data_IF_531562543521
#
_entry.id   IF_531562543521
#
_cell.length_a   1.000
_cell.length_b   1.000
_cell.length_c   1.000
_cell.angle_alpha   90.00
_cell.angle_beta   90.00
_cell.angle_gamma   90.00
#
_symmetry.space_group_name_H-M   'P 1'
#
loop_
_entity.id
_entity.type
_entity.pdbx_description
1 polymer ?
#
# COMPACT_ATOMS: atom_id res chain seq x y z
N UNK A 1 -10.94 -23.39 -5.30
CA UNK A 1 -9.72 -22.26 -4.89
C UNK A 1 -8.71 -22.06 -5.56
N UNK A 2 -7.98 -21.14 -5.72
CA UNK A 2 -6.83 -21.38 -6.43
C UNK A 2 -5.65 -20.73 -5.30
N UNK A 3 -4.17 -20.88 -5.68
CA UNK A 3 -3.28 -19.94 -4.89
C UNK A 3 -2.54 -18.78 -6.10
N UNK A 4 -2.62 -17.13 -5.29
CA UNK A 4 -2.90 -16.28 -5.81
C UNK A 4 -1.17 -15.68 -6.83
N UNK A 5 -0.45 -16.22 -5.92
CA UNK A 5 1.02 -15.87 -6.52
C UNK A 5 1.94 -17.39 -7.40
N UNK A 6 0.41 -18.29 -8.00
CA UNK A 6 0.88 -19.34 -9.27
C UNK A 6 1.03 -18.18 -10.06
N UNK A 7 1.27 -17.14 -10.20
CA UNK A 7 1.92 -16.40 -11.67
C UNK A 7 2.95 -16.16 -11.37
N UNK A 8 3.73 -15.73 -10.43
CA UNK A 8 5.07 -15.51 -10.00
C UNK A 8 6.11 -16.55 -10.80
N UNK A 9 5.91 -17.62 -11.14
CA UNK A 9 7.03 -18.52 -11.90
C UNK A 9 7.25 -17.68 -13.26
N UNK A 10 6.12 -17.22 -13.89
CA UNK A 10 5.97 -16.37 -15.31
C UNK A 10 6.74 -15.24 -15.27
N UNK A 11 5.99 -14.51 -13.85
CA UNK A 11 6.11 -13.14 -13.41
C UNK A 11 8.27 -12.97 -13.59
N UNK A 12 8.34 -13.61 -12.89
CA UNK A 12 9.78 -13.67 -12.11
C UNK A 12 10.60 -12.78 -13.84
N UNK A 13 10.46 -13.93 -14.81
CA UNK A 13 10.98 -13.89 -15.86
C UNK A 13 10.98 -12.20 -16.69
N UNK A 14 9.98 -11.71 -16.58
CA UNK A 14 9.67 -10.29 -16.70
C UNK A 14 9.84 -9.56 -15.93
N UNK A 15 9.76 -9.55 -14.63
CA UNK A 15 10.77 -8.38 -14.09
C UNK A 15 11.98 -8.23 -13.77
N UNK A 16 12.88 -9.43 -14.92
CA UNK A 16 14.26 -9.30 -15.00
C UNK A 16 14.63 -8.69 -16.51
N UNK A 17 14.25 -9.21 -16.91
CA UNK A 17 14.06 -8.15 -18.41
C UNK A 17 13.77 -6.97 -17.86
N UNK A 18 12.60 -6.40 -17.35
CA UNK A 18 12.35 -5.43 -16.92
C UNK A 18 13.11 -4.69 -16.16
N UNK A 19 13.78 -5.17 -15.24
CA UNK A 19 15.05 -4.36 -14.53
C UNK A 19 16.47 -4.08 -15.55
N UNK A 20 16.78 -5.18 -15.95
CA UNK A 20 17.59 -4.85 -17.16
C UNK A 20 17.49 -4.26 -18.43
N UNK A 21 15.96 -3.50 -18.94
CA UNK A 21 15.79 -2.61 -19.75
C UNK A 21 16.01 -1.36 -19.43
N UNK A 22 15.22 -1.49 -17.73
CA UNK A 22 15.58 -0.06 -17.05
C UNK A 22 16.12 1.06 -16.90
N UNK A 23 15.71 2.26 -17.72
CA UNK A 23 16.99 3.36 -17.70
C UNK A 23 16.88 4.41 -16.38
N UNK A 24 15.85 3.93 -15.60
CA UNK A 24 15.82 4.79 -14.22
C UNK A 24 15.94 3.40 -13.39
N UNK A 25 17.40 3.42 -12.13
CA UNK A 25 17.25 2.80 -10.83
C UNK A 25 17.74 3.46 -10.24
N UNK A 26 17.06 2.42 -8.79
CA UNK A 26 16.99 1.24 -8.52
C UNK A 26 14.98 1.20 -8.98
N UNK A 27 15.12 0.11 -9.60
CA UNK A 27 13.57 -0.40 -9.83
C UNK A 27 12.91 -0.55 -8.80
N UNK A 28 11.56 -0.25 -8.17
CA UNK A 28 10.84 0.10 -7.47
C UNK A 28 9.57 -1.17 -7.20
N UNK A 29 9.40 -2.30 -6.74
CA UNK A 29 8.45 -3.16 -6.96
C UNK A 29 7.60 -3.15 -6.98
N UNK A 30 6.18 -2.99 -7.87
CA UNK A 30 4.91 -2.82 -7.72
C UNK A 30 3.95 -3.60 -7.01
N UNK A 31 4.56 -4.41 -6.47
CA UNK A 31 3.84 -5.78 -5.33
C UNK A 31 2.81 -4.89 -4.39
N UNK A 32 3.70 -4.03 -3.62
CA UNK A 32 2.74 -3.41 -2.42
C UNK A 32 2.44 -2.22 -2.64
N UNK A 33 0.95 -2.27 -2.49
CA UNK A 33 0.13 -1.39 -2.86
C UNK A 33 0.25 -0.13 -2.30
N UNK A 34 0.72 0.12 -1.07
CA UNK A 34 0.70 0.71 0.03
C UNK A 34 1.49 2.32 0.01
N UNK A 35 2.36 0.82 -0.28
CA UNK A 35 4.15 1.46 -1.22
C UNK A 35 3.48 2.30 -2.03
N UNK A 36 3.08 1.72 -3.67
CA UNK A 36 2.85 2.52 -4.62
C UNK A 36 2.04 3.92 -4.51
N UNK A 37 1.12 3.49 -3.36
CA UNK A 37 0.23 4.85 -3.41
C UNK A 37 1.02 6.01 -2.40
N UNK A 38 1.91 5.74 -1.32
CA UNK A 38 2.82 6.55 -0.68
C UNK A 38 3.73 7.03 -1.61
N UNK A 39 4.38 6.39 -2.26
CA UNK A 39 5.37 7.26 -3.05
C UNK A 39 4.58 7.89 -4.18
N UNK A 40 3.48 7.81 -4.78
CA UNK A 40 2.31 8.72 -5.41
C UNK A 40 2.24 10.08 -4.79
N UNK A 41 2.14 10.18 -3.86
CA UNK A 41 1.48 11.01 -2.31
C UNK A 41 3.04 11.83 -1.77
N UNK A 42 3.60 11.07 -1.58
CA UNK A 42 5.21 11.42 -0.37
C UNK A 42 6.28 12.06 -1.16
N UNK A 43 6.66 10.79 -2.05
CA UNK A 43 8.14 10.96 -2.79
C UNK A 43 7.38 11.15 -4.84
N UNK A 44 6.66 12.01 -5.23
CA UNK A 44 6.38 11.96 -6.51
C UNK A 44 7.68 11.95 -7.36
N UNK A 45 8.64 12.53 -7.27
CA UNK A 45 10.11 12.43 -7.53
C UNK A 45 10.54 10.57 -8.26
N UNK A 46 9.87 9.92 -7.38
CA UNK A 46 10.69 8.34 -7.49
C UNK A 46 9.71 7.72 -8.24
N UNK A 47 8.39 8.33 -8.77
CA UNK A 47 7.04 7.66 -9.24
C UNK A 47 7.36 6.57 -10.60
N UNK A 48 8.34 7.53 -11.48
CA UNK A 48 9.27 7.05 -12.37
C UNK A 48 10.49 5.35 -12.36
N UNK A 49 10.68 5.25 -10.89
CA UNK A 49 11.02 4.19 -10.12
C UNK A 49 10.59 3.21 -9.99
N UNK A 50 8.75 2.92 -10.20
CA UNK A 50 7.82 2.27 -10.15
C UNK A 50 7.66 1.21 -10.98
N UNK A 51 8.06 0.03 -10.86
CA UNK A 51 8.03 -1.19 -12.32
C UNK A 51 6.40 -1.46 -13.01
N UNK A 52 6.43 -1.41 -14.04
CA UNK A 52 5.45 -1.12 -14.76
C UNK A 52 4.59 -2.67 -14.87
N UNK A 53 4.52 -3.39 -14.18
CA UNK A 53 4.60 -4.91 -14.14
C UNK A 53 3.34 -4.73 -13.49
N UNK A 54 1.81 -5.97 -13.90
CA UNK A 54 1.09 -6.47 -12.66
C UNK A 54 1.46 -6.95 -11.49
N UNK A 55 0.84 -6.82 -10.16
CA UNK A 55 0.79 -7.45 -9.41
C UNK A 55 -0.14 -9.00 -9.61
N UNK A 56 1.14 -10.31 -9.01
CA UNK A 56 0.64 -11.93 -8.80
C UNK A 56 -0.54 -11.68 -8.99
N UNK A 57 -1.70 -11.16 -7.88
CA UNK A 57 -3.06 -11.25 -8.17
C UNK A 57 -3.90 -10.84 -9.26
N UNK A 58 -3.37 -9.69 -9.87
CA UNK A 58 -3.91 -9.28 -11.47
C UNK A 58 -3.90 -10.49 -12.58
N UNK A 59 -2.41 -10.79 -12.60
CA UNK A 59 -2.58 -11.96 -13.22
C UNK A 59 -3.04 -13.08 -12.92
N UNK A 60 -3.17 -13.51 -12.02
CA UNK A 60 -3.55 -15.13 -11.52
C UNK A 60 -5.37 -14.42 -11.91
N UNK A 61 -5.55 -13.80 -11.70
CA UNK A 61 -7.62 -13.44 -11.90
C UNK A 61 -7.43 -13.06 -13.08
N UNK A 62 -6.89 -12.36 -14.06
CA UNK A 62 -6.80 -12.58 -15.70
C UNK A 62 -6.90 -13.78 -16.28
N UNK A 63 -5.69 -14.63 -15.69
CA UNK A 63 -5.40 -16.03 -16.08
C UNK A 63 -7.05 -16.49 -15.89
N UNK A 64 -7.52 -16.75 -15.00
CA UNK A 64 -8.70 -17.93 -14.89
C UNK A 64 -10.12 -16.99 -15.54
N UNK A 65 -10.24 -15.57 -15.33
CA UNK A 65 -11.09 -14.85 -16.59
C UNK A 65 -11.25 -15.34 -18.20
N UNK A 66 -10.01 -15.60 -18.76
CA UNK A 66 -9.48 -16.00 -20.06
C UNK A 66 -9.75 -17.54 -20.44
N UNK A 67 -9.71 -18.11 -19.15
CA UNK A 67 -9.24 -19.79 -19.43
C UNK A 67 -10.72 -20.17 -19.44
N UNK A 68 -11.41 -19.47 -18.08
CA UNK A 68 -12.97 -20.00 -18.44
C UNK A 68 -13.67 -19.15 -19.64
N UNK A 69 -13.36 -18.21 -20.18
CA UNK A 69 -13.72 -17.69 -21.19
C UNK A 69 -13.66 -18.56 -22.38
N UNK A 70 -12.07 -19.43 -22.89
CA UNK A 70 -11.61 -20.32 -23.45
C UNK A 70 -12.62 -21.44 -23.55
N UNK A 71 -12.84 -21.65 -22.58
CA UNK A 71 -13.55 -23.37 -22.27
C UNK A 71 -15.22 -22.97 -22.80
N UNK A 72 -15.80 -21.59 -22.97
CA UNK A 72 -17.10 -21.34 -23.53
C UNK A 72 -18.28 -20.41 -22.30
N UNK A 73 -17.36 -20.24 -20.87
CA UNK A 73 -17.88 -19.78 -20.05
C UNK A 73 -18.03 -18.18 -20.22
N UNK A 74 -19.37 -17.66 -20.14
CA UNK A 74 -19.39 -16.43 -20.30
C UNK A 74 -19.19 -15.75 -19.36
N UNK A 75 -18.44 -14.21 -19.39
CA UNK A 75 -17.64 -13.98 -18.42
C UNK A 75 -18.30 -13.18 -17.34
N UNK A 76 -19.72 -13.02 -17.91
CA UNK A 76 -20.55 -12.63 -16.91
C UNK A 76 -21.06 -13.65 -15.46
N UNK A 77 -21.25 -14.55 -15.98
CA UNK A 77 -21.37 -15.69 -15.02
C UNK A 77 -20.05 -16.22 -13.93
N UNK A 78 -18.67 -15.71 -14.53
CA UNK A 78 -17.39 -15.84 -13.72
C UNK A 78 -17.82 -14.96 -12.58
N UNK A 79 -17.24 -15.23 -11.21
CA UNK A 79 -17.31 -14.33 -10.13
C UNK A 79 -15.76 -14.58 -9.66
N UNK A 80 -14.63 -13.41 -9.83
CA UNK A 80 -13.51 -13.79 -9.04
C UNK A 80 -13.18 -12.95 -7.48
N UNK A 81 -13.02 -13.73 -6.46
CA UNK A 81 -13.33 -13.08 -5.19
C UNK A 81 -11.65 -13.22 -4.75
N UNK A 82 -11.09 -12.85 -4.08
CA UNK A 82 -10.34 -12.49 -3.49
C UNK A 82 -10.00 -12.30 -1.84
N UNK A 83 -9.14 -13.67 -1.09
CA UNK A 83 -9.28 -13.52 0.25
C UNK A 83 -7.79 -12.90 0.20
N UNK A 84 -7.87 -11.67 1.82
CA UNK A 84 -6.62 -11.12 1.72
C UNK A 84 -6.35 -10.62 2.90
N UNK A 85 -4.34 -10.97 3.38
CA UNK A 85 -4.09 -10.44 4.81
C UNK A 85 -4.42 -8.70 4.69
N UNK A 86 -4.23 -8.19 3.32
CA UNK A 86 -3.93 -6.61 3.11
C UNK A 86 -5.19 -5.57 2.95
N UNK A 87 -5.46 -4.72 4.00
CA UNK A 87 -6.48 -3.52 3.34
C UNK A 87 -6.17 -2.98 1.93
N UNK A 88 -4.47 -3.24 1.81
CA UNK A 88 -3.66 -2.34 0.59
C UNK A 88 -4.32 -2.79 -0.64
N UNK A 89 -4.25 -4.14 -0.40
CA UNK A 89 -5.11 -5.25 -2.16
C UNK A 89 -6.61 -4.86 -2.23
N UNK A 90 -7.85 -4.47 -0.82
CA UNK A 90 -8.36 -4.10 -1.24
C UNK A 90 -8.77 -3.10 -1.75
N UNK A 91 -7.96 -1.81 -1.94
CA UNK A 91 -8.14 -0.52 -2.00
C UNK A 91 -7.64 -0.83 -4.06
N UNK A 92 -6.74 -1.72 -3.90
CA UNK A 92 -5.91 -1.55 -5.22
C UNK A 92 -6.90 -2.09 -6.14
N UNK A 93 -7.73 -3.01 -5.54
CA UNK A 93 -8.84 -4.10 -6.62
C UNK A 93 -10.09 -2.82 -6.73
N UNK A 94 -10.10 -2.32 -5.73
CA UNK A 94 -11.35 -0.79 -5.93
C UNK A 94 -11.20 0.52 -6.45
N UNK A 95 -9.87 0.65 -6.72
CA UNK A 95 -9.11 1.89 -7.32
C UNK A 95 -7.80 1.51 -8.08
N UNK A 96 -7.64 0.48 -9.16
CA UNK A 96 -6.41 0.45 -9.16
C UNK A 96 -5.15 1.45 -9.63
N UNK A 97 -3.83 0.98 -9.53
CA UNK A 97 -2.96 2.17 -9.71
C UNK A 97 -1.86 1.68 -11.20
N UNK A 98 -2.14 2.24 -12.36
CA UNK A 98 -1.61 2.26 -13.52
C UNK A 98 -2.82 1.82 -14.69
N UNK A 99 -3.58 2.69 -14.68
CA UNK A 99 -4.62 2.85 -15.67
C UNK A 99 -5.65 1.07 -16.02
N UNK A 100 -5.25 -0.11 -15.30
CA UNK A 100 -5.65 -1.43 -15.61
C UNK A 100 -7.27 -1.66 -14.73
N UNK A 101 -7.93 -2.23 -15.75
CA UNK A 101 -9.49 -2.95 -14.71
C UNK A 101 -8.90 -3.86 -14.27
N UNK A 102 -9.31 -4.55 -12.62
CA UNK A 102 -9.13 -5.40 -12.01
C UNK A 102 -10.48 -6.49 -12.43
N UNK A 103 -9.69 -7.63 -12.93
CA UNK A 103 -10.85 -8.42 -13.25
C UNK A 103 -12.03 -9.13 -11.47
N UNK A 104 -11.37 -8.50 -11.11
CA UNK A 104 -11.58 -9.02 -9.38
C UNK A 104 -13.50 -8.63 -8.90
N UNK A 105 -14.01 -9.03 -9.02
CA UNK A 105 -15.31 -9.05 -8.69
C UNK A 105 -15.62 -8.49 -6.60
N UNK A 106 -14.71 -9.11 -5.96
CA UNK A 106 -14.99 -8.68 -4.27
C UNK A 106 -13.44 -9.55 -3.92
N UNK A 107 -13.38 -8.50 -2.71
CA UNK A 107 -12.43 -9.48 -1.59
C UNK A 107 -12.52 -9.44 -0.50
N UNK A 108 -12.46 -10.45 0.55
CA UNK A 108 -12.74 -10.89 1.80
C UNK A 108 -11.84 -10.90 2.72
N UNK A 109 -11.79 -10.21 3.32
CA UNK A 109 -10.99 -9.92 4.86
C UNK A 109 -10.45 -11.27 5.13
N UNK A 110 -9.12 -11.87 5.18
CA UNK A 110 -9.13 -12.74 6.19
C UNK A 110 -9.08 -12.69 7.79
N UNK A 111 -9.51 -12.25 8.45
CA UNK A 111 -9.88 -12.04 10.08
C UNK A 111 -11.51 -12.18 9.70
N UNK A 112 -12.20 -11.56 8.74
CA UNK A 112 -13.61 -11.82 8.88
C UNK A 112 -13.78 -13.18 8.33
N UNK A 113 -13.02 -14.13 7.68
CA UNK A 113 -12.97 -15.36 7.23
C UNK A 113 -12.58 -16.41 7.91
N UNK A 114 -12.10 -15.94 8.89
CA UNK A 114 -10.96 -16.91 9.68
C UNK A 114 -12.24 -16.91 10.97
N UNK A 115 -12.94 -15.53 11.12
CA UNK A 115 -14.07 -16.49 12.20
C UNK A 115 -15.37 -16.95 12.11
N UNK A 116 -15.67 -16.55 10.33
CA UNK A 116 -16.59 -17.42 10.03
C UNK A 116 -16.15 -19.13 9.58
N UNK A 117 -15.31 -19.46 9.45
CA UNK A 117 -15.16 -20.86 9.71
C UNK A 117 -14.41 -20.87 10.84
N UNK A 118 -13.93 -20.74 11.75
CA UNK A 118 -13.92 -21.04 13.08
C UNK A 118 -15.16 -20.93 13.90
N UNK A 119 -16.37 -20.27 13.57
CA UNK A 119 -17.62 -20.51 14.46
C UNK A 119 -18.25 -21.48 13.64
N UNK A 120 -18.13 -21.96 12.08
CA UNK A 120 -18.28 -23.15 11.53
C UNK A 120 -17.96 -24.63 12.17
N UNK A 121 -16.42 -24.71 12.42
CA UNK A 121 -15.67 -25.53 13.04
C UNK A 121 -16.55 -25.44 14.71
N UNK A 122 -16.47 -24.80 15.18
CA UNK A 122 -17.26 -24.75 17.05
C UNK A 122 -18.51 -25.30 16.86
N UNK A 123 -19.16 -25.06 16.16
CA UNK A 123 -20.73 -25.55 15.62
C UNK A 123 -20.81 -27.23 15.23
N UNK A 124 -19.49 -27.86 14.70
CA UNK A 124 -19.50 -28.92 14.04
C UNK A 124 -20.28 -28.82 12.67
N UNK A 125 -20.37 -27.64 12.01
CA UNK A 125 -21.13 -27.96 11.18
C UNK A 125 -20.66 -28.97 9.85
N UNK A 126 -21.75 -30.21 9.55
CA UNK A 126 -21.19 -31.05 8.42
C UNK A 126 -20.33 -30.33 7.24
N UNK A 127 -19.39 -31.22 6.63
CA UNK A 127 -18.66 -30.78 5.67
C UNK A 127 -19.74 -32.08 4.65
N UNK A 128 -20.51 -31.09 3.79
CA UNK A 128 -21.02 -31.75 2.86
C UNK A 128 -20.65 -31.47 1.16
N UNK A 129 -19.69 -30.67 1.13
CA UNK A 129 -19.07 -30.95 -0.52
C UNK A 129 -17.88 -30.76 -0.12
N UNK A 130 -16.80 -31.18 -1.40
CA UNK A 130 -15.54 -31.18 -1.38
C UNK A 130 -15.12 -29.81 -2.50
N UNK A 131 -14.11 -29.41 -2.21
CA UNK A 131 -13.78 -28.22 -3.00
C UNK A 131 -12.97 -28.39 -3.94
N UNK A 132 -13.03 -27.84 -5.21
CA UNK A 132 -12.29 -28.13 -6.68
C UNK A 132 -11.24 -26.91 -5.65
N UNK A 133 -9.90 -28.14 -5.61
CA UNK A 133 -8.57 -26.88 -6.25
C UNK A 133 -8.42 -26.67 -7.21
N UNK A 134 -8.44 -26.25 -8.13
CA UNK A 134 -7.39 -25.35 -9.47
C UNK A 134 -6.25 -24.48 -9.72
N UNK A 135 -5.82 -24.76 -8.36
CA UNK A 135 -4.57 -24.21 -8.65
C UNK A 135 -3.35 -24.90 -8.18
N UNK A 136 -2.11 -24.16 -8.36
CA UNK A 136 -0.55 -24.62 -7.85
C UNK A 136 0.26 -23.96 -7.09
N UNK A 137 1.14 -24.44 -6.60
CA UNK A 137 1.80 -22.97 -6.10
C UNK A 137 3.29 -23.27 -5.96
N UNK A 138 4.18 -22.56 -7.13
CA UNK A 138 5.79 -23.54 -6.33
C UNK A 138 6.26 -22.53 -5.14
N UNK A 139 7.46 -23.09 -4.65
CA UNK A 139 8.37 -22.97 -3.42
C UNK A 139 8.39 -21.26 -3.47
N UNK A 140 8.38 -20.59 -4.22
CA UNK A 140 8.90 -19.32 -5.34
C UNK A 140 7.59 -18.51 -5.01
N UNK A 141 6.73 -18.99 -5.43
CA UNK A 141 5.36 -18.42 -5.06
C UNK A 141 4.55 -18.39 -3.67
N UNK A 142 5.23 -19.46 -2.82
CA UNK A 142 4.69 -19.73 -1.25
C UNK A 142 5.43 -18.61 -0.84
N UNK A 143 6.84 -18.03 -1.38
CA UNK A 143 7.68 -17.20 -0.39
C UNK A 143 7.58 -15.45 -1.21
N UNK A 144 7.15 -15.66 -2.62
CA UNK A 144 7.15 -14.19 -2.84
C UNK A 144 6.18 -13.15 -1.98
N UNK A 145 5.03 -13.90 -0.87
CA UNK A 145 4.93 -12.72 -0.43
C UNK A 145 5.80 -12.08 1.17
N UNK A 146 6.46 -12.86 1.51
CA UNK A 146 7.36 -12.53 2.56
C UNK A 146 8.97 -11.66 2.13
N UNK A 147 9.39 -11.32 3.34
CA UNK A 147 10.60 -10.03 2.80
C UNK A 147 11.66 -10.50 2.21
N UNK A 148 12.10 -10.15 1.12
CA UNK A 148 13.21 -10.52 0.14
C UNK A 148 12.55 -12.11 -0.73
N UNK A 149 11.16 -12.12 -0.31
CA UNK A 149 10.85 -13.48 -1.47
C UNK A 149 10.72 -13.10 -2.67
N UNK A 150 10.43 -11.67 -3.60
CA UNK A 150 11.07 -11.69 -4.46
C UNK A 150 12.29 -10.76 -4.93
N UNK A 151 12.70 -9.95 -3.91
CA UNK A 151 14.40 -9.96 -4.67
C UNK A 151 15.38 -10.59 -4.88
N UNK A 152 15.31 -11.87 -4.29
CA UNK A 152 16.12 -13.28 -4.23
C UNK A 152 16.17 -13.70 -5.55
N UNK A 153 15.26 -13.39 -6.65
CA UNK A 153 15.00 -14.20 -8.07
C UNK A 153 15.22 -12.84 -8.82
N UNK A 154 15.39 -11.89 -8.49
CA UNK A 154 15.88 -10.85 -9.21
C UNK A 154 17.87 -10.38 -9.80
N UNK A 155 18.48 -10.51 -11.09
CA UNK A 155 19.16 -10.13 -11.15
C UNK A 155 20.12 -9.01 -11.00
N UNK A 156 21.06 -8.68 -10.45
CA UNK A 156 21.54 -7.44 -9.63
C UNK A 156 21.87 -7.50 -8.30
N UNK A 157 22.26 -6.05 -8.06
CA UNK A 157 21.84 -5.74 -6.60
C UNK A 157 20.95 -5.47 -5.88
N UNK A 158 19.92 -5.96 -5.12
CA UNK A 158 18.93 -5.83 -4.55
C UNK A 158 18.72 -5.75 -3.54
N UNK A 159 18.20 -4.68 -2.61
CA UNK A 159 17.63 -4.61 -1.20
C UNK A 159 16.33 -5.18 -1.04
N UNK A 160 15.76 -5.89 -0.25
CA UNK A 160 14.65 -6.24 0.40
C UNK A 160 13.94 -5.18 1.81
N UNK A 161 13.24 -4.57 1.83
CA UNK A 161 12.71 -3.77 3.01
C UNK A 161 11.24 -3.53 3.10
N UNK A 162 11.33 -4.27 4.67
CA UNK A 162 9.67 -3.95 5.48
C UNK A 162 9.49 -3.46 6.57
N UNK A 163 8.43 -3.03 6.65
CA UNK A 163 7.85 -2.13 8.06
C UNK A 163 7.79 -0.45 6.97
N UNK A 164 6.85 0.11 7.24
CA UNK A 164 6.21 1.12 6.83
C UNK A 164 7.69 2.57 7.40
N UNK A 165 7.40 2.68 8.11
CA UNK A 165 8.77 3.57 9.12
C UNK A 165 10.32 3.27 8.29
N UNK A 166 10.68 1.94 7.98
CA UNK A 166 11.94 1.78 7.08
C UNK A 166 12.00 2.21 5.99
N UNK A 167 10.27 1.88 5.05
CA UNK A 167 10.31 2.16 3.84
C UNK A 167 10.40 3.64 3.30
N UNK A 168 9.80 4.64 4.59
CA UNK A 168 9.52 5.91 4.68
C UNK A 168 10.76 6.13 4.62
N UNK A 169 12.01 5.94 5.64
CA UNK A 169 13.53 6.02 5.88
C UNK A 169 14.27 6.20 4.72
N UNK A 170 14.14 4.85 4.42
CA UNK A 170 14.55 4.53 2.72
C UNK A 170 14.41 5.66 1.62
N UNK A 171 13.68 5.74 1.24
CA UNK A 171 12.48 6.54 0.33
C UNK A 171 13.18 8.11 0.70
N UNK A 172 13.36 8.24 1.93
CA UNK A 172 14.17 9.69 1.78
C UNK A 172 15.31 9.63 1.44
N UNK A 173 15.92 9.05 2.07
CA UNK A 173 17.57 8.66 1.73
C UNK A 173 17.64 8.37 -0.22
N UNK A 174 16.80 8.12 -0.39
CA UNK A 174 16.70 7.68 -1.92
C UNK A 174 16.81 8.83 -2.84
N UNK A 175 16.06 9.76 -2.23
CA UNK A 175 15.40 10.85 -3.04
C UNK A 175 16.24 12.23 -2.91
N UNK A 176 17.15 11.69 -1.72
CA UNK A 176 18.02 13.27 -1.33
C UNK A 176 19.48 12.16 -1.91
N UNK A 177 19.50 11.46 -2.96
CA UNK A 177 20.79 10.88 -4.31
C UNK A 177 22.27 10.03 -2.99
N UNK A 178 21.29 9.69 -1.67
CA UNK A 178 22.18 8.78 -0.85
C UNK A 178 22.74 7.72 -0.89
N UNK A 179 21.89 6.79 -1.69
CA UNK A 179 21.56 5.53 -2.21
C UNK A 179 22.02 5.43 -3.37
N UNK A 180 22.97 4.24 -3.77
CA UNK A 180 23.61 4.46 -5.49
C UNK A 180 23.66 3.04 -5.50
N UNK A 181 24.08 2.65 -6.82
CA UNK A 181 24.19 1.28 -7.15
C UNK A 181 23.17 0.43 -6.61
N UNK A 182 22.26 0.31 -6.30
CA UNK A 182 20.78 -0.85 -6.20
C UNK A 182 20.22 -0.72 -7.50
N UNK A 183 20.27 -2.13 -8.04
CA UNK A 183 19.23 -2.31 -9.34
C UNK A 183 17.61 -2.27 -9.22
N UNK A 184 17.50 -2.85 -8.09
CA UNK A 184 15.62 -3.11 -7.46
C UNK A 184 15.39 -3.35 -6.17
N UNK A 185 14.29 -2.77 -5.71
CA UNK A 185 14.25 -2.43 -4.31
C UNK A 185 12.77 -3.05 -4.03
N UNK A 186 12.63 -4.04 -2.93
CA UNK A 186 11.50 -4.41 -2.59
C UNK A 186 11.18 -3.96 -1.39
N UNK A 187 10.49 -3.03 -1.39
CA UNK A 187 9.75 -2.70 -0.40
C UNK A 187 8.34 -2.69 -0.32
N UNK A 188 8.11 -2.76 0.98
CA UNK A 188 6.83 -3.92 1.73
C UNK A 188 6.60 -2.97 2.95
N UNK A 189 4.88 -2.43 3.45
CA UNK A 189 4.62 -1.70 4.46
C UNK A 189 4.48 -2.59 5.55
N UNK A 190 4.24 -3.75 5.59
CA UNK A 190 3.84 -4.52 6.52
C UNK A 190 5.27 -5.21 7.44
N UNK A 191 5.75 -5.10 8.98
CA UNK A 191 6.84 -6.45 8.87
C UNK A 191 6.54 -7.78 8.88
N UNK A 192 7.84 -8.23 8.29
CA UNK A 192 7.18 -9.77 7.77
C UNK A 192 6.28 -9.70 6.64
N UNK A 193 6.39 -8.63 5.90
CA UNK A 193 5.81 -8.56 4.59
C UNK A 193 3.91 -8.79 4.53
N UNK A 194 3.85 -9.52 3.73
CA UNK A 194 2.29 -9.69 3.52
C UNK A 194 2.26 -11.10 4.99
N UNK A 195 3.25 -11.68 5.39
CA UNK A 195 2.99 -12.41 6.74
C UNK A 195 2.23 -11.51 7.40
N UNK A 196 2.76 -10.23 7.75
CA UNK A 196 2.39 -9.75 8.75
C UNK A 196 1.44 -8.37 8.96
N UNK A 197 0.73 -8.92 7.17
CA UNK A 197 -0.92 -8.36 6.93
C UNK A 197 -1.20 -7.85 8.16
N UNK A 198 -2.07 -6.61 7.81
CA UNK A 198 -3.23 -6.39 9.47
C UNK A 198 -4.02 -6.90 9.25
N UNK A 199 -5.04 -8.00 8.39
CA UNK A 199 -5.93 -8.89 8.39
C UNK A 199 -5.36 -10.35 8.64
N UNK A 200 -4.45 -10.42 8.83
CA UNK A 200 -3.85 -11.61 9.21
C UNK A 200 -4.13 -12.18 10.79
N UNK A 201 -4.63 -13.43 11.17
CA UNK A 201 -4.69 -13.82 12.29
C UNK A 201 -4.35 -14.02 13.34
N UNK A 202 -2.74 -14.61 12.44
CA UNK A 202 -1.41 -15.29 13.46
C UNK A 202 -0.20 -14.17 13.95
N UNK A 203 0.39 -14.60 14.40
CA UNK A 203 1.62 -13.90 14.89
C UNK A 203 2.37 -13.77 13.14
N UNK A 204 3.17 -12.74 12.69
CA UNK A 204 3.71 -12.37 11.60
C UNK A 204 4.64 -13.52 12.03
N UNK A 205 5.64 -13.83 12.55
CA UNK A 205 6.57 -14.56 12.67
C UNK A 205 6.53 -15.78 12.18
N UNK A 206 5.25 -16.12 13.13
CA UNK A 206 4.70 -17.89 12.78
C UNK A 206 4.66 -18.09 11.37
N UNK A 207 4.12 -17.36 11.19
CA UNK A 207 3.24 -17.16 9.49
C UNK A 207 4.51 -17.32 8.66
N UNK A 208 5.40 -16.97 8.75
CA UNK A 208 6.54 -16.30 8.28
C UNK A 208 7.13 -17.96 8.27
N UNK A 209 7.38 -18.29 9.21
CA UNK A 209 8.22 -19.76 9.20
C UNK A 209 7.27 -21.07 9.01
N UNK A 210 6.08 -20.71 8.99
CA UNK A 210 4.76 -21.79 8.56
C UNK A 210 4.76 -21.47 6.66
N UNK A 211 5.14 -20.51 6.35
CA UNK A 211 5.20 -20.24 4.96
C UNK A 211 6.53 -21.18 4.70
N UNK A 212 8.03 -20.53 4.89
CA UNK A 212 9.41 -21.15 4.69
C UNK A 212 9.12 -22.78 5.02
N UNK A 213 8.76 -23.20 5.87
CA UNK A 213 8.79 -25.06 6.49
C UNK A 213 7.28 -25.23 5.04
N UNK A 214 7.08 -24.72 4.67
CA UNK A 214 5.61 -24.67 3.56
C UNK A 214 6.28 -25.46 2.53
N UNK A 215 6.93 -24.47 1.80
CA UNK A 215 8.41 -23.76 0.55
C UNK A 215 8.85 -25.13 0.40
N UNK A 216 9.60 -25.66 1.24
CA UNK A 216 10.28 -27.12 1.48
C UNK A 216 9.60 -28.18 1.36
N UNK A 217 8.35 -28.38 0.98
CA UNK A 217 7.73 -29.09 0.65
C UNK A 217 7.21 -29.19 -0.42
N UNK A 218 6.86 -28.35 -1.56
CA UNK A 218 6.55 -28.08 -2.61
C UNK A 218 7.51 -27.78 -3.51
N UNK A 219 7.16 -28.15 -4.78
CA UNK A 219 8.37 -28.15 -5.88
C UNK A 219 8.42 -26.12 -6.18
N UNK A 220 9.61 -26.39 -6.82
CA UNK A 220 10.37 -24.92 -7.50
C UNK A 220 9.76 -24.44 -8.22
N UNK A 221 9.11 -25.78 -9.07
CA UNK A 221 7.90 -24.92 -10.55
C UNK A 221 6.93 -26.00 -10.54
N UNK A 222 5.90 -25.14 -11.14
CA UNK A 222 4.05 -25.51 -10.94
C UNK A 222 4.13 -26.15 -12.77
N UNK A 223 3.35 -26.83 -12.85
CA UNK A 223 2.94 -27.37 -13.82
C UNK A 223 2.17 -25.94 -15.38
N UNK A 224 1.73 -25.16 -14.27
CA UNK A 224 1.10 -24.15 -15.44
C UNK A 224 1.14 -23.26 -16.18
N UNK A 225 2.84 -23.01 -15.71
CA UNK A 225 3.33 -22.28 -16.25
C UNK A 225 3.61 -21.93 -17.73
N UNK A 226 3.27 -23.05 -18.56
CA UNK A 226 3.17 -22.87 -19.72
C UNK A 226 1.52 -22.17 -20.34
N UNK A 227 0.84 -22.87 -19.86
CA UNK A 227 -0.67 -22.35 -20.19
C UNK A 227 -0.51 -20.39 -19.59
N UNK A 228 -0.06 -20.18 -18.22
CA UNK A 228 -0.23 -18.82 -17.99
C UNK A 228 0.84 -18.03 -18.76
N UNK A 229 2.13 -18.30 -19.91
CA UNK A 229 2.59 -17.54 -20.78
C UNK A 229 1.48 -17.44 -21.86
N UNK A 230 0.76 -18.60 -22.10
CA UNK A 230 -0.04 -18.40 -23.59
C UNK A 230 -1.50 -17.44 -23.06
N UNK A 231 -2.28 -17.19 -22.11
CA UNK A 231 -3.21 -16.47 -21.53
C UNK A 231 -2.84 -15.22 -20.96
N UNK A 232 -1.66 -15.21 -20.76
CA UNK A 232 -1.41 -13.78 -19.69
C UNK A 232 -0.12 -12.64 -20.35
N UNK A 233 0.46 -13.41 -21.31
CA UNK A 233 1.51 -12.56 -21.99
C UNK A 233 1.01 -11.29 -22.24
N UNK A 234 0.17 -10.96 -22.98
CA UNK A 234 -0.42 -9.93 -23.59
C UNK A 234 -0.75 -9.11 -22.35
N UNK A 235 -1.16 -9.09 -21.28
CA UNK A 235 -1.47 -8.34 -20.28
C UNK A 235 -0.49 -8.09 -18.44
N UNK A 236 0.43 -8.53 -18.65
CA UNK A 236 1.31 -8.19 -17.82
C UNK A 236 1.49 -6.88 -17.44
N UNK A 237 1.85 -6.10 -18.60
CA UNK A 237 1.96 -4.52 -17.96
C UNK A 237 0.86 -3.98 -17.38
N UNK A 238 0.79 -2.82 -17.08
CA UNK A 238 0.48 -1.47 -16.80
C UNK A 238 1.30 -0.36 -17.11
N UNK A 239 0.29 1.01 -17.24
CA UNK A 239 0.16 1.76 -17.69
C UNK A 239 1.14 2.69 -16.61
N UNK A 240 1.96 3.83 -17.32
CA UNK A 240 2.67 5.13 -16.27
C UNK A 240 1.63 5.13 -15.16
N UNK A 241 2.14 5.11 -14.06
CA UNK A 241 1.95 5.64 -12.64
C UNK A 241 2.23 7.20 -12.94
N UNK A 242 0.69 7.78 -12.42
CA UNK A 242 1.28 9.63 -12.08
C UNK A 242 1.25 9.74 -10.34
N UNK A 243 1.48 10.87 -10.49
CA UNK A 243 2.10 11.27 -8.93
C UNK A 243 0.65 12.11 -8.58
N UNK A 244 0.30 11.64 -7.13
CA UNK A 244 -0.94 12.43 -6.52
C UNK A 244 -0.73 13.44 -5.41
N UNK A 245 0.76 13.83 -5.61
CA UNK A 245 1.33 14.80 -4.90
C UNK A 245 0.76 15.90 -5.01
N UNK A 246 0.58 15.95 -5.87
CA UNK A 246 -0.25 17.85 -6.81
C UNK A 246 -1.86 17.57 -6.00
N UNK A 247 -2.69 16.45 -6.07
CA UNK A 247 -4.15 16.70 -5.55
C UNK A 247 -3.59 17.11 -3.96
N UNK A 248 -2.46 16.77 -3.19
CA UNK A 248 -2.67 17.35 -1.84
C UNK A 248 -2.65 18.93 -1.61
N UNK A 249 -1.79 19.55 -2.90
CA UNK A 249 -1.92 21.27 -2.49
C UNK A 249 -2.91 21.73 -3.62
N UNK A 250 -2.75 21.24 -4.84
CA UNK A 250 -3.62 22.27 -5.94
C UNK A 250 -3.67 21.11 -7.26
N UNK A 251 -4.81 20.82 -8.17
CA UNK A 251 -4.78 20.82 -9.20
C UNK A 251 -4.06 21.17 -10.15
N UNK A 252 -3.41 22.58 -10.08
CA UNK A 252 -2.35 23.39 -11.07
C UNK A 252 -0.95 22.94 -10.98
N UNK A 253 -0.25 22.82 -11.38
CA UNK A 253 1.22 22.17 -10.88
C UNK A 253 2.06 23.34 -10.08
N UNK A 254 1.84 24.40 -11.02
CA UNK A 254 2.43 26.40 -10.20
C UNK A 254 1.90 26.20 -8.84
N UNK A 255 0.28 26.53 -9.06
CA UNK A 255 -0.20 26.86 -8.06
C UNK A 255 0.44 25.62 -6.15
N UNK A 256 0.36 24.50 -6.93
CA UNK A 256 0.35 22.82 -5.93
C UNK A 256 2.13 23.75 -5.40
N UNK A 257 3.26 23.93 -6.41
CA UNK A 257 4.50 24.32 -5.76
C UNK A 257 4.53 25.59 -4.69
N UNK A 258 3.46 26.63 -5.35
CA UNK A 258 3.96 27.67 -4.28
C UNK A 258 3.14 27.24 -3.06
N UNK A 259 2.40 26.43 -2.75
CA UNK A 259 1.75 25.92 -1.35
C UNK A 259 2.69 25.37 -0.80
N UNK A 260 3.16 24.85 -1.31
CA UNK A 260 4.34 23.08 -0.85
C UNK A 260 5.43 24.18 -0.10
N UNK A 261 6.03 25.42 -0.93
CA UNK A 261 7.11 26.03 -0.32
C UNK A 261 6.54 26.64 0.92
N UNK A 262 5.36 27.63 0.73
CA UNK A 262 4.58 28.20 1.97
C UNK A 262 4.80 26.79 2.84
N UNK A 263 4.22 25.71 2.90
CA UNK A 263 3.96 24.83 3.87
C UNK A 263 5.59 24.39 4.38
N UNK A 264 6.17 24.06 3.74
CA UNK A 264 7.20 24.19 4.43
C UNK A 264 7.99 25.36 5.22
N UNK A 265 7.70 26.87 4.78
CA UNK A 265 7.98 27.86 5.53
C UNK A 265 7.42 27.83 6.80
N UNK A 266 5.76 27.63 6.95
CA UNK A 266 5.03 27.56 8.25
C UNK A 266 5.42 26.34 9.11
N UNK A 267 6.33 25.28 8.45
CA UNK A 267 6.68 24.25 9.49
C UNK A 267 7.24 24.55 10.31
N UNK A 268 8.33 25.49 9.71
CA UNK A 268 9.84 25.62 10.03
C UNK A 268 9.41 26.79 11.61
N UNK A 269 8.25 27.37 10.82
CA UNK A 269 7.22 28.59 12.86
C UNK A 269 7.31 27.66 13.58
N UNK A 270 6.69 25.86 13.67
CA UNK A 270 6.22 25.68 14.51
C UNK A 270 7.35 24.59 15.44
N UNK A 271 6.82 24.87 16.76
CA UNK A 271 7.57 23.97 17.42
C UNK A 271 8.40 22.61 17.51
N UNK A 272 7.85 22.10 15.72
CA UNK A 272 7.98 20.65 16.10
C UNK A 272 8.02 19.47 16.56
N UNK A 273 7.17 19.60 17.62
CA UNK A 273 7.11 18.75 18.51
C UNK A 273 5.66 17.72 18.79
N UNK A 274 4.57 17.81 17.45
CA UNK A 274 3.65 17.60 17.03
C UNK A 274 3.08 16.70 17.98
N UNK A 275 2.53 18.16 18.69
CA UNK A 275 1.44 17.52 19.85
C UNK A 275 0.17 17.26 20.18
N UNK A 276 -0.08 17.17 19.07
CA UNK A 276 -1.91 17.37 18.13
C UNK A 276 -2.64 18.23 18.75
N UNK A 277 -2.43 19.20 19.54
CA UNK A 277 -3.24 20.28 20.20
C UNK A 277 -4.01 21.43 19.77
N UNK A 278 -4.17 21.43 17.98
CA UNK A 278 -4.40 22.08 17.19
C UNK A 278 -5.32 21.20 15.92
N UNK A 279 -5.11 19.83 16.55
CA UNK A 279 -6.11 19.09 15.56
C UNK A 279 -5.32 17.71 14.92
N UNK A 280 -4.55 18.46 14.01
CA UNK A 280 -3.70 18.16 12.99
C UNK A 280 -2.38 17.11 13.71
N UNK A 281 -1.93 15.89 13.21
CA UNK A 281 -1.30 14.81 13.68
C UNK A 281 -0.42 15.25 13.78
N UNK A 282 0.73 16.29 12.89
CA UNK A 282 1.76 16.74 13.05
C UNK A 282 2.06 18.18 12.66
N UNK A 283 2.83 19.13 13.30
CA UNK A 283 3.18 20.07 12.57
C UNK A 283 2.86 20.21 11.28
N UNK A 284 3.74 19.33 10.27
CA UNK A 284 3.72 19.59 9.07
C UNK A 284 2.22 19.10 8.45
N UNK A 285 1.68 18.66 8.91
CA UNK A 285 -0.18 18.25 8.79
C UNK A 285 -0.99 19.79 9.36
N UNK A 286 -0.82 20.62 9.83
CA UNK A 286 -1.08 22.09 10.00
C UNK A 286 -0.58 22.98 9.49
N UNK A 287 0.74 22.70 8.55
CA UNK A 287 1.18 23.55 7.82
C UNK A 287 0.64 23.17 6.26
N UNK A 288 0.07 21.82 6.13
CA UNK A 288 -0.51 21.76 4.76
C UNK A 288 -2.10 22.41 4.80
N UNK A 289 -2.52 22.22 6.19
CA UNK A 289 -4.08 22.16 6.55
C UNK A 289 -4.13 24.12 6.14
N UNK A 290 -2.90 24.76 6.53
CA UNK A 290 -3.12 26.41 6.46
C UNK A 290 -2.89 26.73 4.73
N UNK A 291 -2.03 25.66 4.60
CA UNK A 291 -2.20 26.71 3.31
C UNK A 291 -3.38 26.19 2.03
N UNK A 292 -3.61 24.90 2.36
CA UNK A 292 -4.91 24.57 1.87
C UNK A 292 -6.36 25.37 2.15
N UNK A 293 -6.46 26.50 3.21
CA UNK A 293 -7.68 27.14 3.88
C UNK A 293 -8.27 26.19 4.90
N UNK A 294 -7.62 25.45 5.85
CA UNK A 294 -8.97 24.59 6.06
C UNK A 294 -8.21 24.86 7.69
N UNK A 295 -7.39 25.41 7.58
CA UNK A 295 -6.73 25.83 9.10
C UNK A 295 -6.10 27.30 8.93
N UNK A 296 -5.76 27.82 10.41
CA UNK A 296 -5.75 29.27 10.46
C UNK A 296 -4.33 29.05 11.46
N UNK A 297 -3.04 29.95 10.94
CA UNK A 297 -1.91 29.87 11.78
C UNK A 297 -1.92 30.03 13.66
N UNK A 298 -2.75 30.84 13.94
CA UNK A 298 -3.68 30.87 15.30
C UNK A 298 -3.87 29.48 16.00
N UNK A 299 -3.99 28.41 14.87
CA UNK A 299 -4.25 27.07 15.90
C UNK A 299 -3.51 26.36 16.59
N UNK A 300 -2.39 26.61 16.31
CA UNK A 300 -0.97 26.23 16.67
C UNK A 300 -0.70 27.25 18.15
N UNK A 301 -1.17 26.38 19.44
CA UNK A 301 -0.76 26.50 20.88
C UNK A 301 0.03 27.88 20.99
N UNK A 302 1.36 27.08 20.46
CA UNK A 302 2.46 28.26 20.42
C UNK A 302 2.47 29.37 20.03
N UNK A 303 2.17 29.24 18.71
CA UNK A 303 2.18 30.52 18.16
C UNK A 303 1.01 31.28 18.94
N UNK A 304 -0.01 31.09 19.07
CA UNK A 304 -0.96 31.65 19.57
C UNK A 304 -0.61 32.12 21.07
N UNK A 305 0.05 31.83 21.86
CA UNK A 305 0.73 32.21 23.06
C UNK A 305 1.42 33.30 23.09
N UNK A 306 2.35 33.04 22.21
CA UNK A 306 2.95 34.31 21.29
C UNK A 306 2.39 35.45 20.76
N UNK A 307 1.48 35.55 20.10
CA UNK A 307 0.45 36.47 19.88
C UNK A 307 -0.39 37.14 20.58
N UNK A 308 -0.95 36.40 21.97
CA UNK A 308 -1.61 37.13 22.88
C UNK A 308 -0.87 37.77 23.86
N UNK A 309 0.68 36.81 23.97
CA UNK A 309 1.60 38.05 24.82
C UNK A 309 1.61 39.18 24.36
N UNK A 310 2.20 39.64 22.82
CA UNK A 310 2.06 40.29 21.94
C UNK A 310 0.86 41.78 21.99
N UNK A 311 -0.39 40.93 22.34
CA UNK A 311 -1.41 42.00 22.18
C UNK A 311 -1.87 41.80 21.06
N UNK A 312 -1.42 40.78 19.82
CA UNK A 312 -2.06 40.40 18.71
C UNK A 312 -2.99 39.81 18.49
N UNK A 313 -3.65 38.90 19.41
CA UNK A 313 -4.69 38.28 19.72
C UNK A 313 -5.12 38.35 21.01
N UNK A 314 -6.42 38.76 20.64
CA UNK A 314 -7.87 38.88 22.46
C UNK A 314 -7.75 37.63 22.56
N UNK A 315 -8.06 37.43 24.33
CA UNK A 315 -7.83 35.90 24.81
C UNK A 315 -10.09 35.76 24.25
N UNK A 316 -10.49 36.23 24.18
CA UNK A 316 -12.07 35.95 23.17
C UNK A 316 -11.47 35.39 22.12
N UNK A 317 -10.91 35.32 20.93
CA UNK A 317 -10.45 35.12 20.11
C UNK A 317 -9.70 33.82 19.92
N UNK A 318 -8.82 33.56 21.06
CA UNK A 318 -8.10 32.29 21.16
C UNK A 318 -8.97 31.23 21.70
N UNK A 319 -10.00 31.81 23.00
CA UNK A 319 -10.93 30.55 23.03
C UNK A 319 -12.10 30.53 22.11
N UNK A 320 -12.37 31.38 21.15
CA UNK A 320 -12.90 30.46 19.70
C UNK A 320 -12.66 29.63 18.72
N UNK A 321 -10.82 30.10 18.83
CA UNK A 321 -10.10 29.50 17.96
C UNK A 321 -10.56 27.80 18.38
N UNK A 322 -9.91 27.69 19.99
CA UNK A 322 -10.15 26.02 20.49
C UNK A 322 -11.43 26.00 20.60
N UNK A 323 -12.53 26.26 20.55
CA UNK A 323 -13.80 26.12 20.74
C UNK A 323 -14.46 25.24 19.39
N UNK A 324 -13.46 25.70 18.41
CA UNK A 324 -14.01 25.40 16.80
C UNK A 324 -12.54 24.32 16.55
N UNK A 325 -11.97 24.03 17.16
CA UNK A 325 -10.84 22.90 17.15
C UNK A 325 -11.61 21.83 17.90
N UNK A 326 -11.76 22.20 18.80
CA UNK A 326 -12.28 21.11 20.04
C UNK A 326 -13.96 20.79 20.01
N UNK A 327 -14.60 21.62 19.61
CA UNK A 327 -15.85 21.31 20.50
C UNK A 327 -16.04 22.47 21.61
N UNK A 328 -17.02 23.15 21.64
CA UNK A 328 -17.49 24.24 22.37
C UNK A 328 -17.65 23.32 23.78
N UNK A 329 -18.62 22.29 23.65
CA UNK A 329 -18.66 21.25 24.87
C UNK A 329 -17.74 20.65 25.62
N UNK A 330 -16.47 20.71 25.10
CA UNK A 330 -15.26 20.12 25.95
C UNK A 330 -14.90 21.28 26.95
N UNK A 331 -15.48 22.14 26.70
CA UNK A 331 -14.54 23.82 27.73
C UNK A 331 -16.12 23.96 28.65
N UNK A 332 -17.15 23.55 28.83
CA UNK A 332 -18.50 23.93 29.52
C UNK A 332 -18.64 22.35 30.25
N UNK A 333 -18.09 22.06 31.37
CA UNK A 333 -18.10 21.09 32.10
C UNK A 333 -19.39 21.50 32.91
N UNK A 334 -20.46 22.04 33.50
CA UNK A 334 -20.95 22.52 34.40
C UNK A 334 -22.44 21.50 34.46
N UNK A 335 -22.45 20.41 33.50
CA UNK A 335 -23.23 19.63 33.42
C UNK A 335 -22.87 18.02 33.26
N UNK A 336 -22.02 17.33 34.15
CA UNK A 336 -21.95 15.97 34.32
C UNK A 336 -21.38 15.70 35.62
N UNK A 337 -22.32 16.10 36.62
CA UNK A 337 -22.56 15.66 38.15
C UNK A 337 -24.38 15.43 38.57
#
# INVERSE_FOLDING_TARGET
MCAVEQSVDNLLDEINDYVKAAQEKPVISSFCPAVIRLIQVRFPSLVDHIMQLLPPIEITAQYYKRKYASEGVDEKEVGIFYLTPCIGKIAAVKSPVGGYTSPINGVINMDFFFNKVYLAYKQKLPITKSILINGEISSKGVLFPTTGGESVHIEGKTLAIDGMNNVIDFLERLENEEIEGVDFLELRACDESCAGGILAHNNRFIVADNLKKLANSVSDKHHLVFDYKQYCSAVVHMDKIEPRSMVKYDKDIEAALVKMERARELKELFPGIDCGACGAPSCEALAEDIVRGQADVNSCIFLRTKYEKRGELSVEEAIRIMESIWGKERFDKRKKY
#
